data_IF_231951961627
#
_entry.id   IF_231951961627
#
_cell.length_a   1.000
_cell.length_b   1.000
_cell.length_c   1.000
_cell.angle_alpha   90.00
_cell.angle_beta   90.00
_cell.angle_gamma   90.00
#
_symmetry.space_group_name_H-M   'P 1'
#
loop_
_entity.id
_entity.type
_entity.pdbx_description
1 polymer ?
#
# COMPACT_ATOMS: atom_id res chain seq x y z
N UNK A 1 24.69 -3.20 11.97
CA UNK A 1 23.77 -3.58 11.46
C UNK A 1 23.06 -3.20 10.20
N UNK A 2 22.11 -3.99 9.20
CA UNK A 2 21.46 -3.77 8.23
C UNK A 2 20.52 -2.84 8.26
N UNK A 3 20.20 -1.68 7.58
CA UNK A 3 19.41 -0.83 7.40
C UNK A 3 18.16 -1.27 6.56
N UNK A 4 17.12 -1.44 6.94
CA UNK A 4 15.67 -2.19 6.37
C UNK A 4 15.08 -1.52 6.16
N UNK A 5 14.56 -0.87 4.74
CA UNK A 5 13.28 -0.37 3.92
C UNK A 5 12.21 -0.87 3.88
N UNK A 6 11.13 0.16 3.75
CA UNK A 6 9.75 -0.53 3.44
C UNK A 6 9.76 0.63 2.30
N UNK A 7 9.51 0.23 0.92
CA UNK A 7 9.21 0.58 -0.31
C UNK A 7 7.77 0.15 -0.17
N UNK A 8 6.71 1.71 -0.71
CA UNK A 8 5.22 1.25 -0.57
C UNK A 8 4.74 2.11 -1.65
N UNK A 9 3.36 1.48 -2.13
CA UNK A 9 2.60 2.54 -3.63
C UNK A 9 1.19 1.75 -3.70
N UNK A 10 0.40 3.01 -3.48
CA UNK A 10 -0.78 2.95 -3.72
C UNK A 10 -1.46 3.59 -4.54
N UNK A 11 -3.05 2.82 -4.94
CA UNK A 11 -3.78 3.46 -5.54
C UNK A 11 -4.95 3.49 -5.44
N UNK A 12 -5.50 5.04 -5.61
CA UNK A 12 -6.52 5.34 -5.01
C UNK A 12 -8.15 5.86 -5.74
N UNK A 13 -9.10 5.99 -5.77
CA UNK A 13 -10.29 6.19 -6.06
C UNK A 13 -10.05 7.28 -5.70
N UNK A 14 -10.41 8.55 -6.97
CA UNK A 14 -10.50 9.86 -7.37
C UNK A 14 -9.17 10.63 -7.51
N UNK A 15 -7.91 9.91 -7.84
CA UNK A 15 -7.14 10.07 -8.46
C UNK A 15 -6.36 11.01 -7.65
N UNK A 16 -5.36 11.24 -7.73
CA UNK A 16 -3.99 11.98 -7.19
C UNK A 16 -4.20 13.36 -6.76
N UNK A 17 -5.10 14.15 -7.16
CA UNK A 17 -5.50 15.57 -6.63
C UNK A 17 -6.53 15.34 -5.90
N UNK A 18 -7.64 14.65 -5.66
CA UNK A 18 -8.59 14.46 -5.15
C UNK A 18 -8.75 13.05 -4.33
N UNK A 19 -8.06 12.25 -3.75
CA UNK A 19 -8.14 11.07 -3.22
C UNK A 19 -9.60 11.04 -2.27
N UNK A 20 -10.29 10.00 -2.65
CA UNK A 20 -11.80 9.61 -1.82
C UNK A 20 -11.09 8.23 -0.95
N UNK A 21 -10.53 7.57 -1.29
CA UNK A 21 -10.28 6.41 -0.82
C UNK A 21 -9.40 5.37 -1.53
N UNK A 22 -8.38 4.52 -0.94
CA UNK A 22 -6.99 3.49 -1.52
C UNK A 22 -7.85 2.55 -1.04
N UNK A 23 -7.41 2.01 -2.63
CA UNK A 23 -7.98 0.21 -3.20
C UNK A 23 -6.97 -0.77 -3.24
N UNK A 24 -5.53 -0.64 -3.23
CA UNK A 24 -4.80 -1.02 -3.17
C UNK A 24 -3.75 -0.60 -2.88
N UNK A 25 -2.04 -1.34 -1.83
CA UNK A 25 -1.23 -1.01 -1.15
C UNK A 25 -0.51 -2.10 -1.88
N UNK A 26 0.92 -2.00 -2.46
CA UNK A 26 1.49 -2.82 -2.26
C UNK A 26 3.11 -2.42 -1.50
N UNK A 27 3.67 -3.30 -0.70
CA UNK A 27 4.66 -3.23 0.29
C UNK A 27 5.64 -4.00 -0.23
N UNK A 28 7.30 -3.59 -0.37
CA UNK A 28 8.42 -4.31 -0.52
C UNK A 28 9.23 -4.14 1.02
N UNK A 29 9.73 -5.21 1.55
CA UNK A 29 10.52 -5.25 2.59
C UNK A 29 11.70 -5.18 2.09
N UNK A 30 12.87 -4.33 2.04
CA UNK A 30 14.16 -4.58 1.48
C UNK A 30 15.43 -4.20 2.15
N UNK A 31 16.44 -4.95 1.79
CA UNK A 31 17.69 -4.19 2.37
C UNK A 31 18.17 -3.17 1.54
N UNK A 32 19.45 -2.27 1.55
CA UNK A 32 20.24 -1.40 1.30
C UNK A 32 20.49 -1.53 -0.17
N UNK A 33 21.04 -3.41 -0.37
CA UNK A 33 21.46 -3.48 -1.98
C UNK A 33 20.13 -4.04 -2.63
N UNK A 34 18.75 -4.13 -2.35
CA UNK A 34 17.75 -4.33 -3.13
C UNK A 34 17.36 -5.64 -2.95
N UNK A 35 17.69 -6.64 -2.18
CA UNK A 35 17.05 -7.79 -1.43
C UNK A 35 15.81 -7.52 -0.78
N UNK A 36 14.92 -8.59 -1.73
CA UNK A 36 13.85 -8.61 -0.87
C UNK A 36 13.69 -9.58 0.09
N UNK A 37 13.16 -9.26 1.26
CA UNK A 37 12.56 -10.11 2.39
C UNK A 37 11.38 -10.34 2.57
N UNK A 38 10.70 -9.46 2.01
CA UNK A 38 9.41 -9.85 1.90
C UNK A 38 8.73 -8.86 1.01
N UNK A 39 7.13 -9.23 0.45
CA UNK A 39 6.92 -8.57 -0.29
C UNK A 39 4.93 -8.88 0.35
N UNK A 40 3.96 -7.79 0.54
CA UNK A 40 3.05 -7.95 0.51
C UNK A 40 1.88 -6.90 -0.74
N UNK A 41 0.94 -7.39 -1.25
CA UNK A 41 -0.50 -6.42 -2.23
C UNK A 41 -1.71 -6.81 -1.60
N UNK A 42 -2.06 -5.67 -1.33
CA UNK A 42 -3.69 -6.25 -0.90
C UNK A 42 -4.55 -5.02 -1.82
N UNK A 43 -5.91 -5.64 -1.78
CA UNK A 43 -6.30 -5.50 -2.02
C UNK A 43 -7.77 -4.50 -1.23
N UNK A 44 -7.96 -3.23 -0.96
CA UNK A 44 -8.76 -3.05 0.23
C UNK A 44 -10.19 -2.90 -0.22
N UNK A 45 -11.16 -3.28 0.39
CA UNK A 45 -12.77 -3.63 -0.27
C UNK A 45 -13.72 -2.24 0.19
N UNK A 46 -12.95 -1.49 1.07
CA UNK A 46 -13.63 -0.38 1.96
C UNK A 46 -14.62 0.57 1.01
N UNK A 47 -13.90 1.01 -0.08
CA UNK A 47 -14.40 1.55 -1.33
C UNK A 47 -14.52 0.89 -2.82
N UNK A 48 -15.52 -0.20 -2.44
CA UNK A 48 -15.40 -1.10 -3.44
C UNK A 48 -16.32 -0.91 -4.32
N UNK A 49 -18.05 -0.11 -3.95
CA UNK A 49 -18.74 1.03 -4.59
C UNK A 49 -18.44 2.29 -5.32
N UNK A 50 -17.25 2.71 -4.75
CA UNK A 50 -16.60 3.80 -5.27
C UNK A 50 -16.22 3.67 -6.53
N UNK A 51 -15.13 2.56 -6.34
CA UNK A 51 -14.22 1.90 -7.45
C UNK A 51 -14.67 2.04 -9.34
N UNK A 52 -16.67 1.73 -8.75
CA UNK A 52 -17.22 1.96 -10.16
C UNK A 52 -17.75 3.33 -10.63
N UNK A 53 -17.19 4.16 -10.21
CA UNK A 53 -17.34 5.49 -10.48
C UNK A 53 -16.48 5.80 -10.98
N UNK A 54 -14.78 5.76 -10.49
CA UNK A 54 -14.07 6.51 -10.96
C UNK A 54 -13.45 5.46 -12.26
N UNK A 55 -13.43 6.52 -13.50
CA UNK A 55 -12.77 6.18 -14.75
C UNK A 55 -11.34 5.03 -15.01
N UNK A 56 -10.09 5.30 -13.91
CA UNK A 56 -9.00 4.58 -13.70
C UNK A 56 -9.28 3.62 -12.42
N UNK A 57 -9.76 3.68 -11.99
CA UNK A 57 -9.87 2.80 -10.90
C UNK A 57 -10.54 1.20 -11.52
N UNK A 58 -12.19 2.14 -11.91
CA UNK A 58 -12.76 1.19 -13.20
C UNK A 58 -11.50 0.36 -13.71
N UNK A 59 -10.95 1.08 -14.95
CA UNK A 59 -10.55 0.40 -15.62
C UNK A 59 -9.43 -0.58 -15.31
N UNK A 60 -8.66 -0.08 -13.94
CA UNK A 60 -7.28 -0.89 -13.41
C UNK A 60 -7.89 -2.32 -12.37
N UNK A 61 -9.32 -2.02 -12.36
CA UNK A 61 -9.88 -3.18 -11.19
C UNK A 61 -9.82 -4.38 -11.72
N UNK A 62 -10.34 -4.53 -12.31
CA UNK A 62 -10.36 -6.24 -13.33
C UNK A 62 -9.48 -7.13 -13.30
N UNK A 63 -7.55 -6.13 -13.24
CA UNK A 63 -6.50 -6.78 -12.88
C UNK A 63 -6.60 -7.21 -11.32
N UNK A 64 -6.47 -6.50 -10.51
CA UNK A 64 -6.60 -6.61 -9.36
C UNK A 64 -7.83 -7.69 -8.41
N UNK A 65 -8.80 -7.54 -9.39
CA UNK A 65 -9.72 -9.18 -9.39
C UNK A 65 -8.91 -9.98 -9.70
N UNK A 66 -8.43 -10.16 -10.90
CA UNK A 66 -7.82 -11.63 -11.16
C UNK A 66 -6.57 -11.56 -10.48
N UNK A 67 -5.86 -10.84 -9.86
CA UNK A 67 -4.65 -11.65 -9.32
C UNK A 67 -5.51 -11.67 -7.65
N UNK A 68 -6.01 -11.18 -7.13
CA UNK A 68 -7.19 -11.80 -6.26
C UNK A 68 -7.68 -13.24 -6.44
N UNK A 69 -8.04 -14.02 -7.36
CA UNK A 69 -8.55 -15.08 -7.44
C UNK A 69 -7.33 -15.94 -7.90
N UNK A 70 -6.28 -15.72 -8.43
CA UNK A 70 -4.89 -16.25 -8.24
C UNK A 70 -4.39 -16.30 -7.21
N UNK A 71 -4.37 -15.60 -6.57
CA UNK A 71 -4.14 -15.84 -4.61
C UNK A 71 -2.18 -14.78 -4.74
N UNK A 72 -2.04 -14.05 -5.65
CA UNK A 72 -1.15 -13.20 -6.05
C UNK A 72 -1.31 -11.89 -4.89
N UNK A 73 -2.17 -11.61 -4.83
CA UNK A 73 -2.93 -10.46 -4.04
C UNK A 73 -4.17 -11.13 -2.79
N UNK A 74 -4.38 -10.31 -1.42
CA UNK A 74 -4.97 -10.76 -0.80
C UNK A 74 -5.84 -9.44 -0.28
N UNK A 75 -7.42 -9.35 0.30
CA UNK A 75 -8.25 -8.56 0.14
C UNK A 75 -8.22 -8.28 2.06
N UNK A 76 -8.24 -7.20 2.33
CA UNK A 76 -8.99 -6.66 3.62
C UNK A 76 -9.95 -5.93 3.24
N UNK A 77 -10.56 -5.83 4.90
CA UNK A 77 -12.19 -5.14 4.50
C UNK A 77 -11.63 -3.78 4.44
N UNK A 78 -11.08 -2.83 5.50
CA UNK A 78 -10.58 -1.09 5.48
C UNK A 78 -9.39 -1.26 4.97
N UNK A 79 -9.04 0.01 5.01
CA UNK A 79 -7.75 0.83 4.92
C UNK A 79 -7.40 0.48 6.57
N UNK A 80 -7.94 0.81 7.29
CA UNK A 80 -7.31 0.36 8.80
C UNK A 80 -6.33 -1.06 8.51
N UNK A 81 -7.12 -1.91 8.46
CA UNK A 81 -6.52 -3.25 8.26
C UNK A 81 -5.45 -3.19 7.46
N UNK A 82 -5.18 -2.59 6.02
CA UNK A 82 -4.29 -2.28 5.34
C UNK A 82 -3.06 -2.18 6.08
N UNK A 83 -3.23 -0.61 6.57
CA UNK A 83 -2.33 -0.24 7.35
C UNK A 83 -1.70 -0.44 8.41
N UNK A 84 -2.36 -1.28 9.27
CA UNK A 84 -1.92 -2.39 10.17
C UNK A 84 -1.33 -4.03 9.65
N UNK A 85 -1.70 -4.25 8.36
CA UNK A 85 -0.41 -5.20 7.91
C UNK A 85 0.85 -4.94 7.46
N UNK A 86 0.65 -3.98 6.77
CA UNK A 86 1.70 -2.93 6.41
C UNK A 86 2.63 -2.57 7.78
N UNK A 87 2.59 -1.74 8.98
CA UNK A 87 2.86 -1.71 10.04
C UNK A 87 3.88 -2.78 11.08
N UNK A 88 2.58 -4.26 10.61
CA UNK A 88 3.07 -5.30 11.54
C UNK A 88 4.04 -5.82 10.57
N UNK A 89 4.11 -6.00 8.95
CA UNK A 89 5.11 -6.46 8.55
C UNK A 89 7.09 -5.50 8.77
N UNK A 90 6.54 -3.98 8.77
CA UNK A 90 7.46 -3.50 9.27
C UNK A 90 7.98 -3.89 10.36
N UNK A 91 7.34 -3.96 11.36
CA UNK A 91 7.71 -3.98 13.14
C UNK A 91 8.28 -5.46 13.16
N UNK A 92 8.43 -6.35 12.15
CA UNK A 92 8.63 -8.29 12.37
C UNK A 92 10.33 -7.56 11.82
N UNK A 93 10.21 -7.03 11.00
CA UNK A 93 11.49 -6.87 9.80
C UNK A 93 12.09 -5.91 10.83
N UNK A 94 12.06 -5.33 11.12
CA UNK A 94 12.75 -4.10 11.92
C UNK A 94 13.30 -3.23 11.08
N UNK A 95 12.19 -2.79 10.17
CA UNK A 95 12.56 -1.64 9.21
C UNK A 95 12.43 -0.22 9.86
N UNK A 96 13.34 0.25 9.16
CA UNK A 96 14.33 1.67 9.79
C UNK A 96 13.54 3.21 9.05
N UNK A 97 13.07 2.96 7.98
CA UNK A 97 12.87 3.85 6.57
C UNK A 97 12.13 3.34 6.17
N UNK A 98 10.81 3.91 6.12
CA UNK A 98 9.74 3.97 4.70
C UNK A 98 10.01 4.94 3.36
N UNK A 99 9.48 4.36 2.32
CA UNK A 99 10.26 4.94 1.41
C UNK A 99 8.66 4.68 0.25
N UNK A 100 8.29 5.85 -0.47
CA UNK A 100 7.74 5.73 -2.08
C UNK A 100 8.34 6.71 -2.89
N UNK A 101 7.76 6.23 -4.21
CA UNK A 101 8.37 6.99 -5.30
C UNK A 101 7.41 8.32 -5.38
N UNK A 102 6.41 8.18 -5.18
CA UNK A 102 6.05 9.85 -5.03
C UNK A 102 5.31 9.69 -3.74
N UNK A 103 6.12 10.04 -2.72
CA UNK A 103 6.43 9.86 -1.40
C UNK A 103 4.90 11.34 -0.67
N UNK A 104 5.10 12.13 -1.56
CA UNK A 104 3.94 13.56 -0.96
C UNK A 104 2.62 13.24 -1.07
N UNK A 105 2.03 12.05 -2.02
CA UNK A 105 0.82 11.16 -2.31
C UNK A 105 1.14 9.84 -1.41
N UNK A 106 1.77 9.02 -1.12
CA UNK A 106 1.47 7.99 -0.61
C UNK A 106 1.52 7.95 0.85
N UNK A 107 1.76 8.73 1.25
CA UNK A 107 2.26 9.72 2.75
C UNK A 107 1.56 10.13 3.23
N UNK A 108 1.10 11.33 2.53
CA UNK A 108 0.18 12.66 2.97
C UNK A 108 -1.38 12.39 2.81
N UNK A 109 -1.55 11.69 1.34
CA UNK A 109 -2.78 11.32 0.94
C UNK A 109 -3.61 10.41 1.45
N UNK A 110 -2.79 9.39 2.13
CA UNK A 110 -3.35 8.13 2.51
C UNK A 110 -3.14 7.57 3.94
N UNK A 111 -3.76 6.84 4.30
CA UNK A 111 -3.54 6.08 5.67
C UNK A 111 -2.37 5.74 6.33
N UNK A 112 -1.37 5.98 5.34
CA UNK A 112 -0.20 5.71 5.75
C UNK A 112 0.86 7.08 6.24
N UNK A 113 0.68 7.73 6.25
CA UNK A 113 0.57 9.34 7.18
C UNK A 113 1.01 8.60 8.14
N UNK A 114 0.48 8.18 9.25
CA UNK A 114 0.94 7.73 10.37
C UNK A 114 2.12 6.61 10.10
N UNK A 115 2.63 6.53 9.30
CA UNK A 115 3.88 5.80 9.49
C UNK A 115 5.08 6.14 9.49
N UNK A 116 5.01 7.99 9.20
CA UNK A 116 5.92 8.68 9.43
C UNK A 116 5.81 9.06 10.90
N UNK A 117 5.61 8.75 12.06
CA UNK A 117 5.65 8.60 13.63
C UNK A 117 6.27 7.71 13.76
N UNK A 118 6.71 6.74 13.13
CA UNK A 118 7.36 5.52 13.85
C UNK A 118 8.70 5.44 12.82
N UNK A 119 8.72 5.57 11.45
CA UNK A 119 9.78 5.24 10.82
C UNK A 119 10.42 6.42 10.39
N UNK A 120 11.56 6.43 10.09
CA UNK A 120 12.35 7.43 9.46
C UNK A 120 11.98 7.62 7.56
N UNK A 121 12.08 9.05 7.50
CA UNK A 121 11.32 8.66 5.85
C UNK A 121 12.43 9.47 5.11
#
# INVERSE_FOLDING_TARGET
>A
MKNIYCTLDTETVGGAAHPTGMYNVGAIIHDRKGEILATTSLLVMEHYDEIALDSYAKKNFPVYAERLKTGKISAVATEREAYEVVKNLCDHYGVRYVMAYNSGFDFCKTCFRDLLDNFEF
#
